data_IF_581602671045
#
_entry.id   IF_581602671045
#
_cell.length_a   1.000
_cell.length_b   1.000
_cell.length_c   1.000
_cell.angle_alpha   90.00
_cell.angle_beta   90.00
_cell.angle_gamma   90.00
#
_symmetry.space_group_name_H-M   'P 1'
#
loop_
_entity.id
_entity.type
_entity.pdbx_description
1 polymer ?
#
# COMPACT_ATOMS: atom_id res chain seq x y z
N UNK A 1 -22.83 -26.46 -36.76
CA UNK A 1 -22.87 -25.68 -35.38
C UNK A 1 -22.12 -24.61 -35.36
N UNK A 2 -23.08 -23.23 -35.32
CA UNK A 2 -22.61 -21.99 -35.18
C UNK A 2 -22.38 -21.99 -33.60
N UNK A 3 -21.05 -21.43 -33.18
CA UNK A 3 -21.05 -21.11 -31.93
C UNK A 3 -21.57 -19.71 -31.56
N UNK A 4 -22.46 -19.56 -31.02
CA UNK A 4 -22.68 -18.84 -29.66
C UNK A 4 -21.42 -17.99 -28.91
N UNK A 5 -21.44 -16.59 -29.61
CA UNK A 5 -20.52 -15.91 -28.53
C UNK A 5 -21.30 -15.16 -27.43
N UNK A 6 -20.47 -15.37 -26.26
CA UNK A 6 -20.57 -14.79 -25.19
C UNK A 6 -21.44 -13.53 -24.92
N UNK A 7 -22.30 -13.14 -25.17
CA UNK A 7 -22.76 -11.86 -24.65
C UNK A 7 -22.22 -11.57 -23.19
N UNK A 8 -20.94 -10.41 -23.20
CA UNK A 8 -20.24 -10.14 -21.92
C UNK A 8 -21.37 -8.76 -21.00
N UNK A 9 -22.23 -8.58 -20.11
CA UNK A 9 -23.30 -8.21 -19.64
C UNK A 9 -22.12 -7.15 -19.08
N UNK A 10 -22.55 -5.84 -19.86
CA UNK A 10 -21.72 -4.72 -19.45
C UNK A 10 -22.42 -4.20 -18.60
N UNK A 11 -23.39 -3.91 -17.77
CA UNK A 11 -24.67 -3.63 -17.03
C UNK A 11 -23.69 -4.56 -15.74
N UNK A 12 -22.99 -5.75 -15.34
CA UNK A 12 -22.86 -6.17 -13.98
C UNK A 12 -21.06 -5.54 -13.98
N UNK A 13 -20.14 -5.49 -14.53
CA UNK A 13 -19.19 -4.64 -14.64
C UNK A 13 -19.15 -2.97 -14.09
N UNK A 14 -19.93 -2.25 -14.29
CA UNK A 14 -20.22 -1.08 -13.99
C UNK A 14 -21.19 -0.77 -12.71
N UNK A 15 -21.45 -2.16 -11.90
CA UNK A 15 -21.94 -2.45 -10.61
C UNK A 15 -20.70 -2.56 -9.77
N UNK A 16 -19.90 -3.42 -10.47
CA UNK A 16 -18.51 -3.93 -9.90
C UNK A 16 -17.94 -2.69 -9.26
N UNK A 17 -17.59 -1.40 -9.98
CA UNK A 17 -16.67 -0.26 -10.24
C UNK A 17 -17.47 1.02 -9.46
N UNK A 18 -18.51 0.69 -9.05
CA UNK A 18 -19.12 1.96 -8.28
C UNK A 18 -18.57 1.92 -6.83
N UNK A 19 -17.71 2.83 -6.40
CA UNK A 19 -17.84 3.37 -4.77
C UNK A 19 -18.67 3.42 -3.89
N UNK A 20 -18.81 2.15 -3.36
CA UNK A 20 -19.83 2.29 -2.00
C UNK A 20 -18.74 2.78 -1.07
N UNK A 21 -19.28 3.42 0.61
CA UNK A 21 -18.64 3.28 1.44
C UNK A 21 -18.46 2.04 2.22
N UNK A 22 -18.82 1.29 2.30
CA UNK A 22 -19.06 -0.27 2.62
C UNK A 22 -17.86 -0.67 2.22
N UNK A 23 -17.41 -0.62 0.62
CA UNK A 23 -16.56 -0.99 -0.29
C UNK A 23 -15.41 -0.25 0.14
N UNK A 24 -15.63 1.22 0.24
CA UNK A 24 -13.95 1.82 0.43
C UNK A 24 -13.27 1.63 2.17
N UNK A 25 -14.49 0.88 3.11
CA UNK A 25 -14.05 0.70 4.18
C UNK A 25 -13.68 -0.62 4.15
N UNK A 26 -13.90 -1.79 3.45
CA UNK A 26 -13.32 -3.08 2.97
C UNK A 26 -12.29 -2.92 2.36
N UNK A 27 -12.11 -1.95 1.55
CA UNK A 27 -10.52 -1.41 0.73
C UNK A 27 -9.80 -1.43 1.56
N UNK A 28 -9.88 -0.29 2.86
CA UNK A 28 -9.37 0.11 3.67
C UNK A 28 -8.64 -1.16 4.66
N UNK A 29 -9.04 -1.82 5.13
CA UNK A 29 -9.02 -3.37 5.77
C UNK A 29 -8.19 -3.90 4.90
N UNK A 30 -8.57 -4.50 3.28
CA UNK A 30 -7.45 -5.14 2.37
C UNK A 30 -6.55 -4.30 2.54
N UNK A 31 -6.13 -3.13 2.40
CA UNK A 31 -5.15 -2.24 1.81
C UNK A 31 -4.10 -2.64 2.97
N UNK A 32 -4.11 -2.44 4.58
CA UNK A 32 -4.08 -2.47 5.66
C UNK A 32 -3.12 -3.97 5.73
N UNK A 33 -4.27 -5.12 5.61
CA UNK A 33 -3.54 -6.68 5.43
C UNK A 33 -2.62 -6.62 4.59
N UNK A 34 -2.79 -6.53 2.90
CA UNK A 34 -2.17 -7.14 2.33
C UNK A 34 -1.04 -5.79 1.66
N UNK A 35 -1.11 -5.00 1.58
CA UNK A 35 -0.06 -3.80 1.24
C UNK A 35 0.75 -3.51 2.58
N UNK A 36 -0.26 -2.40 3.51
CA UNK A 36 0.60 -1.54 4.23
C UNK A 36 1.49 -3.18 5.51
N UNK A 37 1.19 -3.49 5.54
CA UNK A 37 1.72 -5.00 6.75
C UNK A 37 2.88 -5.62 5.60
N UNK A 38 2.56 -6.06 5.01
CA UNK A 38 3.31 -7.06 3.75
C UNK A 38 4.31 -5.95 3.44
N UNK A 39 4.32 -5.08 3.16
CA UNK A 39 5.76 -3.98 2.64
C UNK A 39 6.37 -3.43 3.22
N UNK A 40 5.71 -3.00 4.86
CA UNK A 40 5.94 -2.63 5.92
C UNK A 40 6.31 -3.71 6.60
N UNK A 41 6.73 -4.81 6.34
CA UNK A 41 7.52 -5.89 6.82
C UNK A 41 9.78 -5.42 6.85
N UNK A 42 9.88 -6.12 7.71
CA UNK A 42 11.47 -6.18 7.60
C UNK A 42 12.15 -6.87 6.50
N UNK A 43 11.75 -8.20 6.79
CA UNK A 43 12.13 -8.85 6.06
C UNK A 43 11.77 -8.51 4.33
N UNK A 44 10.96 -8.22 4.23
CA UNK A 44 10.28 -7.74 2.80
C UNK A 44 11.26 -6.54 2.11
N UNK A 45 11.50 -5.28 3.72
CA UNK A 45 11.79 -4.51 3.27
C UNK A 45 13.66 -4.50 2.95
N UNK A 46 13.78 -5.85 3.62
CA UNK A 46 15.49 -5.77 3.55
C UNK A 46 15.71 -6.52 1.63
N UNK A 47 14.79 -7.16 1.07
CA UNK A 47 14.41 -8.16 -0.21
C UNK A 47 14.44 -7.17 -0.64
N UNK A 48 13.49 -6.18 -1.04
CA UNK A 48 13.49 -5.15 -1.57
C UNK A 48 14.67 -4.12 -1.79
N UNK A 49 15.56 -3.59 -1.01
CA UNK A 49 16.62 -3.31 -0.58
C UNK A 49 18.18 -4.05 -1.51
N UNK A 50 17.72 -5.49 -1.32
CA UNK A 50 18.51 -6.19 -2.16
C UNK A 50 18.30 -6.34 -3.74
N UNK A 51 17.32 -6.17 -3.90
CA UNK A 51 16.94 -5.68 -5.31
C UNK A 51 17.22 -4.68 -5.91
N UNK A 52 17.45 -3.46 -5.05
CA UNK A 52 17.76 -2.42 -5.56
C UNK A 52 18.73 -1.92 -5.17
N UNK A 53 20.11 -3.03 -5.38
CA UNK A 53 21.90 -2.64 -5.02
C UNK A 53 22.45 -1.63 -5.27
N UNK A 54 22.07 -0.96 -6.55
CA UNK A 54 22.54 0.24 -6.81
C UNK A 54 22.26 1.31 -5.83
N UNK A 55 21.15 0.95 -4.90
CA UNK A 55 21.00 2.00 -3.89
C UNK A 55 21.11 1.72 -2.64
N UNK A 56 22.19 0.87 -2.46
CA UNK A 56 22.98 0.40 -1.36
C UNK A 56 23.25 1.99 -0.29
N UNK A 57 23.24 3.43 -0.72
CA UNK A 57 23.58 4.20 0.15
C UNK A 57 21.85 4.77 1.04
N UNK A 58 21.01 4.36 0.83
CA UNK A 58 19.93 4.37 1.63
C UNK A 58 19.12 2.86 2.50
N UNK A 59 18.73 3.27 3.17
CA UNK A 59 18.02 2.54 4.04
C UNK A 59 16.85 2.43 3.69
N UNK A 60 15.92 1.56 4.20
CA UNK A 60 14.34 1.49 4.41
C UNK A 60 14.11 1.21 5.74
N UNK A 61 13.58 2.02 6.99
CA UNK A 61 13.75 2.28 8.17
C UNK A 61 12.47 2.02 8.75
N UNK A 62 12.04 1.57 9.97
CA UNK A 62 11.02 2.33 10.59
C UNK A 62 11.30 2.16 12.37
N UNK A 63 10.44 3.71 12.74
CA UNK A 63 11.06 3.99 14.29
C UNK A 63 9.70 3.45 15.04
N UNK A 64 9.67 3.36 15.92
CA UNK A 64 8.41 3.50 17.13
C UNK A 64 8.23 5.11 17.02
N UNK A 65 6.90 5.66 17.13
CA UNK A 65 6.63 7.17 17.38
C UNK A 65 6.51 7.32 18.96
N UNK A 66 7.78 7.84 19.62
CA UNK A 66 7.60 8.40 20.82
C UNK A 66 6.71 9.76 21.09
N UNK A 67 6.00 9.77 21.92
CA UNK A 67 5.43 10.93 22.17
C UNK A 67 4.17 11.21 20.90
N UNK A 68 3.66 12.14 21.11
CA UNK A 68 2.69 12.87 20.43
C UNK A 68 3.27 13.67 19.14
N UNK A 69 3.58 12.70 18.01
CA UNK A 69 3.98 13.84 16.77
C UNK A 69 2.78 14.03 16.08
N UNK A 70 2.87 16.01 15.44
CA UNK A 70 1.96 16.40 15.31
C UNK A 70 0.82 15.34 14.16
N UNK A 71 1.06 14.33 13.06
CA UNK A 71 0.48 13.16 12.28
C UNK A 71 0.25 12.10 12.79
N UNK A 72 0.94 11.22 13.69
CA UNK A 72 0.47 9.71 13.83
C UNK A 72 0.67 9.68 15.47
N UNK A 73 -0.34 8.71 15.92
CA UNK A 73 -0.23 8.12 17.16
C UNK A 73 0.95 7.39 17.78
N UNK A 74 0.81 8.37 19.00
CA UNK A 74 2.08 7.28 20.17
C UNK A 74 2.37 6.02 19.66
N UNK A 75 3.37 4.97 19.85
CA UNK A 75 3.39 3.91 19.07
C UNK A 75 3.10 3.49 18.39
N UNK A 76 2.83 4.52 17.47
CA UNK A 76 2.57 4.15 15.40
C UNK A 76 3.84 3.95 15.05
N UNK A 77 4.00 2.99 13.88
CA UNK A 77 5.26 2.77 13.16
C UNK A 77 5.42 4.15 12.27
N UNK A 78 6.53 4.61 12.37
CA UNK A 78 6.86 5.49 11.23
C UNK A 78 7.75 5.10 9.93
N UNK A 79 7.34 4.89 8.68
CA UNK A 79 8.48 4.28 8.19
C UNK A 79 9.00 5.56 6.75
N UNK A 80 10.76 5.57 6.97
CA UNK A 80 11.43 6.31 6.39
C UNK A 80 12.28 5.97 5.81
N UNK A 81 12.77 6.71 4.97
CA UNK A 81 14.37 6.46 4.18
C UNK A 81 15.29 7.07 4.57
N UNK A 82 16.63 6.67 5.31
CA UNK A 82 17.64 7.04 5.77
C UNK A 82 19.02 7.07 4.74
N UNK A 83 19.10 8.39 4.18
CA UNK A 83 20.43 8.60 3.56
C UNK A 83 21.43 8.18 4.20
N UNK A 84 22.43 7.39 4.36
CA UNK A 84 23.35 7.11 4.57
C UNK A 84 24.50 8.29 4.18
N UNK A 85 25.00 8.74 3.56
CA UNK A 85 25.52 9.48 2.73
C UNK A 85 25.76 11.19 3.04
N UNK A 86 24.48 11.20 3.71
CA UNK A 86 24.18 13.11 4.06
C UNK A 86 23.60 12.44 5.71
N UNK A 87 23.27 11.62 6.25
CA UNK A 87 22.74 11.13 6.78
C UNK A 87 21.54 12.20 7.87
N UNK A 88 20.64 12.20 6.81
CA UNK A 88 19.13 12.45 6.64
C UNK A 88 18.10 11.46 7.00
N UNK A 89 17.10 11.74 7.36
CA UNK A 89 15.75 10.86 7.54
C UNK A 89 14.76 11.94 6.39
N UNK A 90 14.46 10.95 5.57
CA UNK A 90 13.46 11.53 4.41
C UNK A 90 12.02 11.11 4.42
N UNK A 91 11.16 11.61 5.10
CA UNK A 91 9.87 10.94 5.30
C UNK A 91 8.78 11.93 4.89
N UNK A 92 7.73 10.91 4.61
CA UNK A 92 7.03 11.91 3.63
C UNK A 92 6.07 13.21 4.26
N UNK A 93 5.93 13.10 5.75
CA UNK A 93 5.23 14.32 6.29
C UNK A 93 6.00 15.44 6.21
N UNK A 94 7.35 15.13 6.31
CA UNK A 94 8.05 16.40 6.33
C UNK A 94 8.65 17.00 5.15
N UNK A 95 8.81 15.80 4.11
CA UNK A 95 8.41 16.20 2.73
C UNK A 95 6.96 16.85 2.04
N UNK A 96 6.07 16.94 3.33
CA UNK A 96 4.48 17.50 2.43
C UNK A 96 4.15 16.81 1.55
N UNK A 97 4.37 15.51 1.26
CA UNK A 97 3.87 14.77 0.70
C UNK A 97 2.78 13.97 1.26
N UNK A 98 2.65 14.08 2.77
CA UNK A 98 1.25 12.84 3.48
C UNK A 98 0.75 14.05 4.42
N UNK A 99 0.05 14.77 4.64
CA UNK A 99 -1.08 14.96 6.17
C UNK A 99 -2.23 14.80 6.38
N UNK A 100 -2.17 13.92 7.89
CA UNK A 100 -3.28 13.28 8.21
C UNK A 100 -4.05 14.35 8.79
N UNK A 101 -3.84 15.75 9.15
CA UNK A 101 -4.90 16.56 9.52
C UNK A 101 -5.76 17.31 7.85
N UNK A 102 -5.47 16.91 6.72
CA UNK A 102 -6.13 17.02 5.79
C UNK A 102 -7.05 16.03 5.28
N UNK A 103 -5.88 14.47 5.16
CA UNK A 103 -6.43 13.85 4.86
C UNK A 103 -6.30 11.94 5.51
N UNK A 104 -7.70 12.14 6.40
CA UNK A 104 -7.33 11.00 7.73
C UNK A 104 -7.04 9.59 7.70
N UNK A 105 -7.28 9.35 6.99
CA UNK A 105 -6.68 7.96 6.67
C UNK A 105 -5.18 7.83 5.84
N UNK A 106 -4.80 9.05 4.93
CA UNK A 106 -3.50 8.92 4.30
C UNK A 106 -2.41 8.35 5.80
N UNK A 107 -2.26 7.05 5.98
CA UNK A 107 -1.29 6.43 6.61
C UNK A 107 -0.38 5.74 5.68
N UNK A 108 0.08 6.06 4.32
CA UNK A 108 0.86 5.32 3.44
C UNK A 108 2.12 5.64 3.29
N UNK A 109 2.79 6.08 4.52
CA UNK A 109 4.44 6.74 4.86
C UNK A 109 5.09 5.21 4.15
N UNK A 110 4.86 3.95 4.65
CA UNK A 110 5.11 2.71 4.41
C UNK A 110 5.41 2.81 2.50
N UNK A 111 4.28 3.50 1.94
CA UNK A 111 4.37 3.26 0.63
C UNK A 111 5.39 4.72 -0.23
N UNK A 112 4.90 5.31 0.63
CA UNK A 112 5.67 6.79 0.04
C UNK A 112 7.11 6.62 0.41
N UNK A 113 7.26 5.84 1.69
CA UNK A 113 9.29 5.61 1.29
C UNK A 113 9.49 4.34 0.41
N UNK A 114 8.85 3.81 -0.11
CA UNK A 114 9.38 2.63 -1.12
C UNK A 114 9.70 3.83 -2.39
N UNK A 115 8.37 4.84 -2.62
CA UNK A 115 8.60 5.48 -4.08
C UNK A 115 9.96 6.32 -3.72
N UNK A 116 10.18 6.87 -2.68
CA UNK A 116 11.13 7.88 -2.18
C UNK A 116 12.64 6.59 -2.48
N UNK A 117 12.58 6.01 -1.62
CA UNK A 117 13.44 4.77 -1.96
C UNK A 117 14.14 4.35 -3.83
N UNK A 118 13.13 4.16 -4.61
CA UNK A 118 13.03 3.81 -5.78
C UNK A 118 13.36 5.48 -6.82
N UNK A 119 13.47 6.37 -5.96
CA UNK A 119 13.66 7.41 -6.57
C UNK A 119 12.37 8.32 -7.38
N UNK A 120 11.47 7.11 -7.43
CA UNK A 120 10.05 8.07 -8.08
C UNK A 120 9.84 9.38 -7.83
N UNK A 121 9.61 10.17 -8.64
CA UNK A 121 9.32 11.48 -8.16
C UNK A 121 7.94 12.22 -7.65
N UNK A 122 8.01 12.55 -6.42
CA UNK A 122 6.16 12.47 -5.78
C UNK A 122 6.15 13.87 -5.36
N UNK A 123 4.68 13.99 -5.91
CA UNK A 123 4.12 15.61 -5.43
C UNK A 123 3.97 15.82 -4.32
N UNK A 124 4.12 16.90 -3.80
CA UNK A 124 4.04 17.50 -2.59
C UNK A 124 2.29 17.80 -2.62
N UNK A 125 1.59 17.36 -1.03
CA UNK A 125 0.07 17.55 -1.28
C UNK A 125 -0.48 19.00 -1.24
N UNK A 126 -0.57 19.26 -2.18
CA UNK A 126 -1.45 20.42 -2.94
C UNK A 126 -2.89 20.84 -3.45
N UNK A 127 -3.01 19.27 -3.39
CA UNK A 127 -4.48 18.70 -3.95
C UNK A 127 -5.24 17.38 -4.14
N UNK A 128 -6.43 16.92 -4.21
CA UNK A 128 -6.95 15.43 -4.32
C UNK A 128 -5.76 14.94 -5.57
N UNK A 129 -6.03 15.81 -6.84
CA UNK A 129 -5.65 14.98 -8.29
C UNK A 129 -4.41 14.54 -8.08
N UNK A 130 -3.47 15.27 -6.99
CA UNK A 130 -1.89 15.40 -7.03
C UNK A 130 -1.67 14.24 -6.28
N UNK A 131 -2.51 14.40 -5.12
CA UNK A 131 -2.04 12.99 -4.03
C UNK A 131 -2.82 11.69 -4.67
N UNK A 132 -4.08 11.60 -5.26
CA UNK A 132 -4.52 10.36 -6.17
C UNK A 132 -3.09 9.73 -7.37
N UNK A 133 -2.35 10.91 -7.94
CA UNK A 133 -1.48 11.04 -8.51
C UNK A 133 -0.38 10.33 -7.80
N UNK A 134 0.04 10.02 -6.93
CA UNK A 134 1.41 9.86 -6.32
C UNK A 134 1.04 8.15 -5.46
N UNK A 135 -0.58 8.14 -5.38
CA UNK A 135 -1.26 6.94 -4.81
C UNK A 135 -0.99 5.53 -6.48
N UNK A 136 -1.03 6.64 -7.63
CA UNK A 136 -0.99 5.64 -8.76
C UNK A 136 0.22 5.27 -9.08
N UNK A 137 1.17 6.01 -8.74
CA UNK A 137 2.46 5.63 -8.98
C UNK A 137 2.79 4.52 -8.23
N UNK A 138 2.46 4.77 -6.81
CA UNK A 138 2.55 3.46 -5.54
C UNK A 138 2.26 2.22 -6.42
N UNK A 139 0.63 2.00 -6.42
CA UNK A 139 0.01 1.08 -7.32
C UNK A 139 0.98 0.51 -8.40
N UNK A 140 1.33 1.22 -9.10
CA UNK A 140 2.03 0.94 -10.49
C UNK A 140 3.57 0.14 -9.81
N UNK A 141 4.07 0.72 -8.92
CA UNK A 141 5.64 0.18 -8.27
C UNK A 141 4.98 -0.95 -7.73
N UNK A 142 4.22 -1.45 -6.84
CA UNK A 142 3.59 -2.46 -6.52
C UNK A 142 3.25 -3.66 -7.72
N UNK A 143 2.61 -3.21 -8.55
CA UNK A 143 2.54 -3.97 -9.45
C UNK A 143 3.93 -4.50 -10.25
N UNK A 144 4.56 -3.96 -10.57
CA UNK A 144 5.65 -4.29 -10.74
C UNK A 144 6.91 -4.97 -9.94
N UNK A 145 6.64 -4.81 -9.07
CA UNK A 145 7.52 -5.52 -7.76
C UNK A 145 6.62 -7.15 -7.58
N UNK A 146 5.59 -7.17 -7.92
CA UNK A 146 4.98 -8.55 -7.32
C UNK A 146 5.01 -9.36 -8.78
N UNK A 147 5.58 -9.15 -9.94
CA UNK A 147 5.96 -9.63 -11.50
C UNK A 147 7.29 -9.64 -11.50
N UNK A 148 7.73 -8.69 -10.65
CA UNK A 148 9.83 -9.38 -10.49
C UNK A 148 10.17 -10.32 -10.39
N UNK A 149 10.30 -12.13 -10.73
CA UNK A 149 10.79 -13.25 -10.39
C UNK A 149 11.45 -13.12 -9.15
N UNK A 150 12.69 -12.46 -9.20
CA UNK A 150 12.95 -12.30 -8.03
C UNK A 150 12.70 -11.93 -6.87
N UNK A 151 12.00 -11.23 -6.89
CA UNK A 151 11.04 -10.45 -5.72
C UNK A 151 10.26 -11.70 -5.11
N UNK A 152 9.61 -12.86 -6.23
CA UNK A 152 8.39 -13.84 -5.91
C UNK A 152 9.62 -15.10 -5.43
N UNK A 153 10.28 -15.31 -6.07
CA UNK A 153 11.38 -16.17 -5.25
C UNK A 153 11.86 -15.98 -3.68
N UNK A 154 12.52 -14.86 -3.78
CA UNK A 154 12.67 -14.20 -2.30
C UNK A 154 11.21 -14.47 -1.57
N UNK A 155 10.11 -14.31 -1.74
CA UNK A 155 8.63 -14.32 -1.23
C UNK A 155 8.31 -15.43 -0.37
N UNK A 156 9.01 -16.83 -1.85
CA UNK A 156 8.94 -18.04 -1.04
C UNK A 156 9.50 -18.83 -0.13
N UNK A 157 10.50 -17.73 0.86
CA UNK A 157 10.64 -18.43 2.16
C UNK A 157 10.77 -17.83 3.26
N UNK A 158 9.23 -17.05 2.85
CA UNK A 158 8.78 -15.99 4.29
C UNK A 158 7.75 -16.89 5.02
N UNK A 159 8.08 -16.98 6.40
CA UNK A 159 6.95 -17.39 6.81
C UNK A 159 5.65 -16.42 6.63
N UNK A 160 4.79 -16.33 6.61
CA UNK A 160 3.48 -15.57 6.54
C UNK A 160 2.15 -15.99 7.53
N UNK A 161 2.71 -17.12 8.03
CA UNK A 161 1.70 -17.53 9.60
C UNK A 161 1.59 -15.76 10.62
N UNK A 162 2.74 -15.27 10.61
CA UNK A 162 2.36 -14.38 11.43
C UNK A 162 1.66 -12.99 11.11
N UNK A 163 1.41 -12.86 9.99
CA UNK A 163 0.37 -12.13 9.18
C UNK A 163 -0.63 -11.98 9.87
N UNK A 164 -1.61 -10.28 10.16
CA UNK A 164 -2.68 -10.21 10.59
C UNK A 164 -3.68 -10.20 9.54
N UNK A 165 -4.63 -10.97 9.44
CA UNK A 165 -5.68 -10.96 8.43
C UNK A 165 -6.73 -9.85 8.98
N UNK A 166 -6.59 -8.91 8.95
CA UNK A 166 -7.79 -7.43 8.98
C UNK A 166 -9.03 -7.35 8.22
N UNK A 167 -9.13 -8.43 7.73
CA UNK A 167 -10.58 -8.57 6.84
C UNK A 167 -11.63 -9.32 7.64
N UNK A 168 -11.06 -10.43 8.60
CA UNK A 168 -11.92 -11.62 9.35
C UNK A 168 -12.97 -10.82 10.06
N UNK A 169 -12.25 -9.93 11.18
CA UNK A 169 -12.83 -10.01 12.21
C UNK A 169 -12.08 -8.65 12.80
N UNK A 170 -12.64 -7.98 13.44
CA UNK A 170 -12.41 -6.55 14.46
C UNK A 170 -12.22 -6.93 15.56
N UNK A 171 -12.98 -8.60 16.39
CA UNK A 171 -12.45 -8.63 17.75
C UNK A 171 -11.55 -9.59 18.02
N UNK A 172 -10.63 -10.54 17.00
CA UNK A 172 -10.12 -11.42 16.99
C UNK A 172 -9.16 -11.14 15.88
N UNK A 173 -7.50 -11.29 16.59
CA UNK A 173 -6.37 -10.80 15.69
C UNK A 173 -6.41 -12.25 15.05
N UNK A 174 -6.96 -12.55 13.45
CA UNK A 174 -7.51 -13.56 12.81
C UNK A 174 -6.03 -13.84 12.12
N UNK A 175 -4.68 -14.58 12.42
CA UNK A 175 -3.58 -14.77 11.54
C UNK A 175 -4.00 -15.15 10.20
N UNK A 176 -2.89 -14.92 9.70
CA UNK A 176 -2.69 -15.55 7.89
C UNK A 176 -3.12 -17.17 8.05
N UNK A 177 -3.43 -18.01 7.13
CA UNK A 177 -3.76 -19.44 6.99
C UNK A 177 -1.89 -19.68 7.09
N UNK A 178 -1.60 -20.85 7.87
CA UNK A 178 -0.27 -20.93 8.29
C UNK A 178 0.40 -21.64 6.73
N UNK A 179 -0.47 -22.40 6.18
CA UNK A 179 -0.42 -22.43 4.70
C UNK A 179 -0.71 -22.39 3.44
N UNK A 180 -0.69 -20.30 3.87
CA UNK A 180 -0.76 -19.58 2.58
C UNK A 180 0.51 -19.70 1.27
N UNK A 181 -0.29 -20.02 0.17
CA UNK A 181 1.12 -20.08 -0.87
C UNK A 181 1.66 -18.52 -1.56
N UNK A 182 2.48 -18.05 -1.42
CA UNK A 182 2.84 -17.03 -2.24
C UNK A 182 2.20 -16.64 -3.30
N UNK A 183 1.50 -17.61 -4.37
CA UNK A 183 0.47 -16.86 -5.37
C UNK A 183 -0.98 -17.07 -4.61
N UNK A 184 -0.87 -17.26 -3.63
CA UNK A 184 -2.42 -16.76 -3.17
C UNK A 184 -2.47 -15.47 -2.56
N UNK A 185 -1.43 -15.34 -1.64
CA UNK A 185 -1.01 -13.77 -1.86
C UNK A 185 -0.70 -13.03 -2.36
N UNK A 186 0.06 -13.36 -3.71
CA UNK A 186 -0.10 -12.74 -4.67
C UNK A 186 -1.31 -12.03 -5.34
N UNK A 187 -1.98 -12.97 -5.64
CA UNK A 187 -3.14 -12.52 -6.04
C UNK A 187 -4.00 -11.49 -4.85
N UNK A 188 -4.13 -11.82 -3.33
CA UNK A 188 -4.51 -11.50 -2.34
C UNK A 188 -4.13 -9.22 -2.98
N UNK A 189 -2.57 -9.58 -2.82
CA UNK A 189 -2.07 -8.27 -3.21
C UNK A 189 -2.81 -7.42 -4.40
N UNK A 190 -2.75 -8.37 -5.52
CA UNK A 190 -3.64 -7.94 -7.02
C UNK A 190 -4.44 -7.39 -7.18
N UNK A 191 -5.83 -8.15 -6.34
CA UNK A 191 -7.26 -7.96 -6.16
C UNK A 191 -6.83 -6.49 -5.17
N UNK A 192 -6.13 -6.08 -4.37
CA UNK A 192 -6.17 -4.95 -3.58
C UNK A 192 -5.83 -3.76 -4.44
N UNK A 193 -5.00 -3.87 -5.18
CA UNK A 193 -4.25 -2.98 -6.27
C UNK A 193 -5.14 -2.71 -6.99
N UNK A 194 -5.92 -3.86 -7.47
CA UNK A 194 -7.51 -3.05 -8.80
C UNK A 194 -8.00 -2.53 -8.00
N UNK A 195 -8.32 -2.98 -6.73
CA UNK A 195 -9.54 -2.29 -6.23
C UNK A 195 -8.82 -0.62 -5.87
N UNK A 196 -7.56 -0.44 -5.50
CA UNK A 196 -7.14 0.91 -5.11
C UNK A 196 -6.91 1.36 -6.17
N UNK A 197 -6.48 1.06 -7.62
CA UNK A 197 -6.52 2.02 -8.52
C UNK A 197 -8.14 2.26 -9.37
N UNK A 198 -9.25 1.93 -8.96
CA UNK A 198 -10.48 1.91 -9.28
C UNK A 198 -11.04 2.62 -8.76
N UNK A 199 -11.11 2.64 -7.21
CA UNK A 199 -11.92 3.64 -6.37
C UNK A 199 -11.25 3.67 -5.43
N UNK A 200 -10.32 2.35 -4.52
CA UNK A 200 -9.67 3.03 -3.16
C UNK A 200 -9.27 4.07 -3.08
N UNK A 201 -8.28 4.79 -3.75
CA UNK A 201 -7.47 5.94 -3.86
C UNK A 201 -8.09 6.97 -3.05
N UNK A 202 -9.64 7.05 -3.07
CA UNK A 202 -10.54 7.96 -2.44
C UNK A 202 -10.48 8.27 -0.88
N UNK A 203 -10.62 6.80 -0.13
CA UNK A 203 -10.28 6.28 1.12
C UNK A 203 -9.48 7.09 1.67
N UNK A 204 -7.96 7.27 0.90
CA UNK A 204 -7.20 8.18 1.54
C UNK A 204 -7.06 9.80 1.06
N UNK A 205 -8.11 10.20 0.33
CA UNK A 205 -8.44 11.75 0.50
C UNK A 205 -9.56 12.14 1.24
N UNK A 206 -9.16 13.17 2.14
CA UNK A 206 -9.99 14.03 2.86
C UNK A 206 -10.77 12.95 3.65
N UNK A 207 -12.00 12.88 3.92
CA UNK A 207 -12.53 11.81 5.10
C UNK A 207 -12.72 10.63 4.46
N UNK A 208 -11.92 10.45 3.33
CA UNK A 208 -11.75 9.31 3.23
C UNK A 208 -13.80 8.44 2.51
N UNK A 209 -14.35 9.40 1.61
CA UNK A 209 -15.73 9.32 1.32
C UNK A 209 -15.79 8.77 -0.43
N UNK A 210 -16.54 8.32 -0.61
CA UNK A 210 -16.85 7.84 -2.46
C UNK A 210 -17.14 9.21 -3.01
N UNK A 211 -18.06 10.30 -2.37
CA UNK A 211 -18.25 11.40 -3.05
C UNK A 211 -17.46 12.37 -3.32
N UNK A 212 -15.75 12.35 -2.95
CA UNK A 212 -15.33 12.91 -3.47
C UNK A 212 -14.40 13.05 -5.18
N UNK A 213 -14.90 13.92 -5.32
CA UNK A 213 -14.51 14.32 -7.09
C UNK A 213 -12.68 14.78 -6.84
N UNK A 214 -11.99 14.40 -8.03
CA UNK A 214 -10.69 14.06 -8.07
C UNK A 214 -10.09 14.02 -9.29
#
# INVERSE_FOLDING_TARGET
MPTEKKNNNIGDDIERDVCTNRKLNYFGLKHYTYINQIFGDETIREIIMKLFYERIHLDLRVEIISGDNCQFPEGGMHHYVYDKNKKIHICSTNEGYQNTHVNKNDTLCQSYSLLTFVGVNIWKHSSPKRHKQNQMKMVQFYRSLIKNPAFIDELRDIELGDFVNYTQSKSEKVQFPTNMSVNKLIKRIENTLDSWEKYGYKYFIGDGKCDIDV
#
